data_IF_701279971590
#
_entry.id   IF_701279971590
#
_cell.length_a   1.000
_cell.length_b   1.000
_cell.length_c   1.000
_cell.angle_alpha   90.00
_cell.angle_beta   90.00
_cell.angle_gamma   90.00
#
_symmetry.space_group_name_H-M   'P 1'
#
loop_
_entity.id
_entity.type
_entity.pdbx_description
1 polymer ?
#
# COMPACT_ATOMS: atom_id res chain seq x y z
N UNK A 1 14.34 3.54 -24.74
CA UNK A 1 13.85 2.73 -23.84
C UNK A 1 13.89 1.47 -23.24
N UNK A 2 14.55 1.31 -22.29
CA UNK A 2 14.54 -0.23 -22.26
C UNK A 2 13.84 -0.35 -20.78
N UNK A 3 13.39 -0.94 -21.21
CA UNK A 3 12.22 -1.53 -19.84
C UNK A 3 12.13 -3.13 -20.11
N UNK A 4 12.68 -3.98 -19.18
CA UNK A 4 13.10 -4.69 -19.18
C UNK A 4 11.84 -6.22 -18.84
N UNK A 5 10.73 -5.60 -19.01
CA UNK A 5 9.25 -6.30 -18.11
C UNK A 5 9.28 -5.53 -16.84
N UNK A 6 7.97 -6.45 -16.67
CA UNK A 6 6.82 -5.91 -15.60
C UNK A 6 7.34 -5.84 -14.48
N UNK A 7 7.09 -4.49 -13.74
CA UNK A 7 7.78 -4.48 -12.55
C UNK A 7 7.85 -5.48 -10.88
N UNK A 8 6.33 -5.94 -11.66
CA UNK A 8 6.03 -7.46 -10.67
C UNK A 8 5.96 -8.74 -11.57
N UNK A 9 6.98 -9.68 -11.32
CA UNK A 9 7.27 -11.36 -11.22
C UNK A 9 6.67 -12.12 -11.24
N UNK A 10 5.90 -12.16 -10.39
CA UNK A 10 4.98 -12.94 -9.62
C UNK A 10 3.39 -12.61 -8.93
N UNK A 11 2.98 -11.37 -9.56
CA UNK A 11 1.69 -10.62 -9.10
C UNK A 11 2.43 -9.82 -8.06
N UNK A 12 1.17 -8.98 -7.54
CA UNK A 12 1.23 -8.42 -5.86
C UNK A 12 1.13 -8.94 -4.65
N UNK A 13 2.58 -8.60 -4.30
CA UNK A 13 2.50 -9.66 -3.08
C UNK A 13 1.39 -9.17 -2.10
N UNK A 14 1.18 -10.08 -0.96
CA UNK A 14 0.05 -9.98 -0.02
C UNK A 14 1.16 -9.26 1.19
N UNK A 15 0.15 -9.04 2.14
CA UNK A 15 0.93 -7.82 3.01
C UNK A 15 1.49 -9.12 4.28
N UNK A 16 2.26 -8.92 5.13
CA UNK A 16 2.74 -10.13 5.94
C UNK A 16 2.06 -11.10 6.96
N UNK A 17 0.34 -10.02 6.65
CA UNK A 17 -0.68 -10.75 7.33
C UNK A 17 -1.79 -11.74 6.25
N UNK A 18 -1.17 -12.02 4.90
CA UNK A 18 -1.68 -12.69 4.58
C UNK A 18 -2.82 -11.66 3.41
N UNK A 19 -2.90 -10.51 3.97
CA UNK A 19 -4.37 -9.31 3.44
C UNK A 19 -3.42 -8.53 1.95
N UNK A 20 -4.85 -8.12 0.98
CA UNK A 20 -4.53 -7.60 -0.12
C UNK A 20 -3.86 -6.10 0.34
N UNK A 21 -3.06 -5.91 -0.39
CA UNK A 21 -2.49 -4.43 -0.78
C UNK A 21 -3.95 -3.61 -0.95
N UNK A 22 -4.30 -2.42 -0.93
CA UNK A 22 -5.57 -1.41 -1.01
C UNK A 22 -4.54 -0.43 -1.52
N UNK A 23 -4.66 -0.30 -3.12
CA UNK A 23 -3.91 0.73 -4.05
C UNK A 23 -4.98 1.61 -4.82
N UNK A 24 -5.09 3.21 -4.26
CA UNK A 24 -5.49 4.40 -4.66
C UNK A 24 -4.96 5.37 -5.94
N UNK A 25 -5.51 5.42 -7.21
CA UNK A 25 -4.49 6.71 -7.83
C UNK A 25 -5.89 7.14 -8.95
N UNK A 26 -6.03 8.43 -8.38
CA UNK A 26 -5.40 9.15 -7.78
C UNK A 26 -5.69 8.99 -6.52
N UNK A 27 -4.31 9.29 -5.65
CA UNK A 27 -4.46 9.18 -4.11
C UNK A 27 -5.45 10.05 -3.10
N UNK A 28 -6.34 9.64 -2.17
CA UNK A 28 -7.35 9.74 -1.97
C UNK A 28 -6.47 10.94 -0.57
N UNK A 29 -5.39 10.59 0.01
CA UNK A 29 -4.61 11.54 1.16
C UNK A 29 -3.34 12.44 0.05
N UNK A 30 -2.74 11.71 -0.86
CA UNK A 30 -1.59 12.00 -1.85
C UNK A 30 -2.29 12.19 -2.86
N UNK A 31 -3.00 13.75 -3.20
CA UNK A 31 -4.25 14.15 -4.19
C UNK A 31 -2.98 14.35 -5.23
N UNK A 32 -1.62 14.52 -4.93
CA UNK A 32 -0.30 14.27 -6.39
C UNK A 32 0.47 13.12 -6.58
N UNK A 33 -0.61 12.01 -6.01
CA UNK A 33 0.46 10.49 -5.98
C UNK A 33 -0.67 9.64 -5.96
N UNK A 34 -0.13 8.28 -5.40
CA UNK A 34 -0.95 7.35 -5.64
C UNK A 34 -0.53 7.09 -3.63
N UNK A 35 -1.77 6.43 -3.34
CA UNK A 35 -2.29 5.76 -1.89
C UNK A 35 -1.97 4.27 -1.66
N UNK A 36 -1.11 3.99 -0.99
CA UNK A 36 -0.96 2.41 -0.54
C UNK A 36 -1.54 2.38 0.93
N UNK A 37 -2.50 0.81 1.11
CA UNK A 37 -2.45 0.75 2.59
C UNK A 37 -2.46 -0.49 2.61
N UNK A 38 -1.99 -1.16 3.86
CA UNK A 38 -1.52 -2.70 4.21
C UNK A 38 -2.88 -2.23 5.61
N UNK A 39 -4.21 -3.68 5.39
CA UNK A 39 -4.86 -3.13 6.56
C UNK A 39 -4.33 -3.90 7.71
N UNK A 40 -3.03 -4.29 8.24
CA UNK A 40 -2.37 -4.69 9.19
C UNK A 40 -2.90 -6.18 9.62
N UNK A 41 -1.97 -6.40 10.58
CA UNK A 41 -3.02 -7.68 11.40
C UNK A 41 -4.60 -8.14 11.56
N UNK A 42 -5.35 -7.20 11.86
CA UNK A 42 -6.59 -6.99 12.09
C UNK A 42 -7.10 -7.67 10.61
N UNK A 43 -6.99 -6.65 9.57
CA UNK A 43 -7.28 -6.88 8.37
C UNK A 43 -8.77 -6.23 7.78
N UNK A 44 -8.79 -5.08 8.58
CA UNK A 44 -9.79 -3.97 8.13
C UNK A 44 -9.07 -2.41 8.19
N UNK A 45 -9.94 -2.30 7.00
CA UNK A 45 -9.67 -0.44 6.69
C UNK A 45 -10.24 0.18 7.91
N UNK A 46 -9.28 1.12 8.44
CA UNK A 46 -9.63 2.07 9.11
C UNK A 46 -9.23 1.66 10.76
N UNK A 47 -8.16 1.01 10.99
CA UNK A 47 -7.61 0.44 12.20
C UNK A 47 -6.54 1.40 12.62
N UNK A 48 -6.44 1.60 13.46
CA UNK A 48 -4.97 2.21 14.28
C UNK A 48 -3.74 1.41 14.07
N UNK A 49 -3.80 0.09 13.51
CA UNK A 49 -2.67 -0.74 13.10
C UNK A 49 -2.59 -0.64 11.43
N UNK A 50 -3.14 0.10 10.57
CA UNK A 50 -2.74 0.18 9.27
C UNK A 50 -1.71 0.77 9.21
N UNK A 51 -1.08 0.37 7.66
CA UNK A 51 0.23 0.97 7.35
C UNK A 51 -0.07 1.56 6.33
N UNK A 52 0.27 2.55 6.29
CA UNK A 52 -0.05 3.67 4.78
C UNK A 52 1.05 4.24 4.58
N UNK A 53 0.97 4.81 3.10
CA UNK A 53 2.18 5.53 2.71
C UNK A 53 2.59 6.98 3.30
N UNK A 54 1.12 7.44 3.52
CA UNK A 54 1.23 8.75 3.69
C UNK A 54 1.70 9.14 5.36
N UNK A 55 1.11 8.03 5.66
CA UNK A 55 1.33 8.25 7.52
C UNK A 55 2.62 8.42 7.97
N UNK A 56 3.03 9.61 8.10
CA UNK A 56 4.55 10.10 8.65
C UNK A 56 4.68 9.82 9.97
N UNK A 57 3.40 9.98 10.63
CA UNK A 57 3.48 9.96 12.66
C UNK A 57 4.26 8.93 12.93
N UNK A 58 4.53 8.06 12.40
CA UNK A 58 5.01 6.76 13.10
C UNK A 58 6.72 6.51 12.47
N UNK A 59 7.14 7.52 12.21
CA UNK A 59 8.86 7.73 11.51
C UNK A 59 9.12 8.94 13.19
N UNK A 60 9.41 8.10 14.20
CA UNK A 60 9.87 8.75 15.12
C UNK A 60 11.12 7.41 15.83
#
# INVERSE_FOLDING_TARGET
TSWQGPYLKKGVPLDPWGNDYVYDYPGKQNSGGYDILSMGPDGRVGGSDDITNWDNTRSN
#
